data_IF_070446267510
#
_entry.id   IF_070446267510
#
_cell.length_a   1.000
_cell.length_b   1.000
_cell.length_c   1.000
_cell.angle_alpha   90.00
_cell.angle_beta   90.00
_cell.angle_gamma   90.00
#
_symmetry.space_group_name_H-M   'P 1'
#
loop_
_entity.id
_entity.type
_entity.pdbx_description
1 polymer ?
#
# COMPACT_ATOMS: atom_id res chain seq x y z
N UNK A 1 4.53 17.64 11.92
CA UNK A 1 5.96 17.11 12.30
C UNK A 1 6.14 15.71 12.78
N UNK A 2 7.20 14.98 12.48
CA UNK A 2 7.33 13.59 13.24
C UNK A 2 7.47 13.26 14.57
N UNK A 3 5.81 12.74 15.28
CA UNK A 3 5.56 12.24 16.50
C UNK A 3 6.71 11.66 17.23
N UNK A 4 7.85 11.69 17.84
CA UNK A 4 9.11 11.08 18.14
C UNK A 4 8.89 11.02 19.78
N UNK A 5 9.09 9.83 20.10
CA UNK A 5 9.30 9.83 21.65
C UNK A 5 10.36 8.65 21.99
N UNK A 6 10.85 8.40 23.33
CA UNK A 6 11.68 7.68 24.09
C UNK A 6 10.57 6.19 23.83
N UNK A 7 11.46 4.77 23.50
CA UNK A 7 11.03 3.46 23.98
C UNK A 7 10.06 3.10 24.79
N UNK A 8 11.12 3.63 25.75
CA UNK A 8 10.27 3.79 27.34
C UNK A 8 8.85 4.45 27.80
N UNK A 9 8.63 5.41 26.48
CA UNK A 9 6.83 6.36 26.46
C UNK A 9 5.85 4.92 26.54
N UNK A 10 6.40 3.38 25.52
CA UNK A 10 5.15 2.87 25.52
C UNK A 10 4.63 2.81 27.21
N UNK A 11 5.40 2.34 27.99
CA UNK A 11 5.38 1.54 28.97
C UNK A 11 3.97 2.46 29.82
N UNK A 12 4.16 4.18 30.10
CA UNK A 12 3.69 4.97 31.22
C UNK A 12 2.14 5.57 30.33
N UNK A 13 2.95 6.11 28.58
CA UNK A 13 1.86 7.03 27.84
C UNK A 13 1.23 6.09 26.69
N UNK A 14 1.17 4.51 27.06
CA UNK A 14 0.36 3.83 25.66
C UNK A 14 -1.01 4.27 25.20
N UNK A 15 -1.82 4.34 26.33
CA UNK A 15 -3.12 5.35 25.37
C UNK A 15 -3.18 6.32 25.24
N UNK A 16 -1.79 7.18 25.53
CA UNK A 16 -2.04 8.87 24.22
C UNK A 16 -1.39 8.24 23.04
N UNK A 17 -0.40 7.53 22.87
CA UNK A 17 -0.23 6.79 21.63
C UNK A 17 -0.48 6.19 20.89
N UNK A 18 -1.39 5.45 21.50
CA UNK A 18 -2.51 4.64 20.57
C UNK A 18 -3.47 5.40 20.37
N UNK A 19 -3.90 6.70 21.15
CA UNK A 19 -5.24 7.86 20.98
C UNK A 19 -4.50 8.17 19.50
N UNK A 20 -3.29 9.09 19.67
CA UNK A 20 -2.34 9.26 18.80
C UNK A 20 -2.79 8.81 16.97
N UNK A 21 -2.00 7.18 17.14
CA UNK A 21 -1.91 6.97 16.23
C UNK A 21 -3.40 6.03 15.40
N UNK A 22 -4.73 6.48 16.06
CA UNK A 22 -5.62 6.34 15.71
C UNK A 22 -6.66 7.47 15.12
N UNK A 23 -6.39 9.04 15.91
CA UNK A 23 -6.84 9.93 15.49
C UNK A 23 -6.25 10.69 14.39
N UNK A 24 -5.16 10.76 14.42
CA UNK A 24 -4.26 11.35 13.31
C UNK A 24 -3.86 10.40 12.39
N UNK A 25 -4.53 9.11 12.01
CA UNK A 25 -3.60 7.84 11.06
C UNK A 25 -1.88 8.46 10.62
N UNK A 26 -1.57 9.08 11.43
CA UNK A 26 -0.07 9.14 11.25
C UNK A 26 0.91 8.45 12.41
N UNK A 27 2.23 8.13 11.84
CA UNK A 27 2.84 7.06 12.62
C UNK A 27 3.14 8.14 13.84
N UNK A 28 3.51 7.36 15.02
CA UNK A 28 4.64 7.68 16.02
C UNK A 28 6.16 6.82 16.17
N UNK A 29 7.30 7.83 16.01
CA UNK A 29 8.64 7.20 15.91
C UNK A 29 9.20 7.26 17.48
N UNK A 30 9.64 5.92 17.62
CA UNK A 30 10.32 5.34 19.11
C UNK A 30 11.89 5.60 18.69
N UNK A 31 12.36 5.88 19.76
CA UNK A 31 13.61 5.96 19.95
C UNK A 31 14.68 5.53 21.18
N UNK A 32 15.61 5.04 20.74
CA UNK A 32 15.95 3.93 22.29
C UNK A 32 17.71 4.72 22.34
N UNK A 33 18.08 5.52 23.35
CA UNK A 33 19.53 6.13 23.72
C UNK A 33 19.72 7.17 22.26
N UNK A 34 18.41 8.07 21.68
CA UNK A 34 18.76 8.55 20.76
C UNK A 34 18.56 8.22 19.71
N UNK A 35 18.38 7.05 19.44
CA UNK A 35 18.58 6.69 17.92
C UNK A 35 17.08 6.14 17.70
N UNK A 36 16.88 5.96 16.42
CA UNK A 36 15.23 5.17 15.46
C UNK A 36 15.59 4.26 16.22
N UNK A 37 14.50 3.54 16.68
CA UNK A 37 14.13 1.95 17.22
C UNK A 37 12.79 1.31 16.28
N UNK A 38 11.62 1.66 16.49
CA UNK A 38 10.39 1.00 16.30
C UNK A 38 9.49 2.41 15.47
N UNK A 39 8.93 2.08 14.88
CA UNK A 39 7.33 2.96 14.69
C UNK A 39 6.14 2.16 14.67
N UNK A 40 5.36 2.71 15.51
CA UNK A 40 4.16 2.87 16.18
C UNK A 40 3.12 3.09 15.35
N UNK A 41 1.62 2.60 14.81
CA UNK A 41 0.82 2.80 13.73
C UNK A 41 -0.21 2.13 14.05
N UNK A 42 -1.50 2.43 13.88
CA UNK A 42 -2.60 1.86 13.82
C UNK A 42 -2.51 0.90 12.50
N UNK A 43 -3.32 -0.38 12.79
CA UNK A 43 -3.16 -1.28 11.95
C UNK A 43 -3.88 -0.81 10.32
N UNK A 44 -5.62 0.18 10.40
CA UNK A 44 -6.14 0.83 9.34
C UNK A 44 -5.18 1.66 8.90
N UNK A 45 -4.06 2.40 9.68
CA UNK A 45 -3.36 3.44 8.99
C UNK A 45 -1.97 2.47 8.52
N UNK A 46 -1.33 1.97 8.82
CA UNK A 46 -0.32 0.53 7.91
C UNK A 46 -0.76 -0.39 6.64
N UNK A 47 -2.10 -0.60 6.84
CA UNK A 47 -2.93 -1.24 5.79
C UNK A 47 -3.22 0.01 4.49
N UNK A 48 -3.69 0.74 4.85
CA UNK A 48 -3.71 1.63 3.85
C UNK A 48 -2.13 2.09 3.23
N UNK A 49 -1.00 2.20 3.97
CA UNK A 49 -0.01 2.66 4.03
C UNK A 49 0.68 1.53 2.64
N UNK A 50 0.61 0.43 2.77
CA UNK A 50 0.73 -0.50 2.02
C UNK A 50 -0.43 -0.52 0.75
N UNK A 51 -1.31 -0.82 0.66
CA UNK A 51 -1.91 -0.15 -0.58
C UNK A 51 -1.67 0.89 -1.40
N UNK A 52 -1.62 2.12 -0.73
CA UNK A 52 -0.89 3.46 -1.10
C UNK A 52 0.94 2.61 -1.81
N UNK A 53 1.31 2.10 -1.59
CA UNK A 53 3.03 1.56 -1.97
C UNK A 53 2.20 0.83 -3.05
N UNK A 54 1.80 0.35 -3.11
CA UNK A 54 1.54 -1.10 -4.06
C UNK A 54 0.26 -0.22 -5.24
N UNK A 55 -0.04 0.57 -5.44
CA UNK A 55 -0.88 1.89 -6.30
C UNK A 55 0.45 2.44 -6.70
N UNK A 56 1.38 2.97 -6.14
CA UNK A 56 2.27 3.78 -6.57
C UNK A 56 3.26 2.57 -7.26
N UNK A 57 3.48 1.66 -7.01
CA UNK A 57 4.50 1.06 -7.93
C UNK A 57 3.46 0.40 -9.17
N UNK A 58 2.55 0.30 -8.95
CA UNK A 58 1.37 -0.06 -10.49
C UNK A 58 1.83 0.97 -11.52
N UNK A 59 1.61 2.33 -10.87
CA UNK A 59 1.59 3.60 -11.28
C UNK A 59 2.79 3.35 -12.23
N UNK A 60 3.95 3.45 -11.53
CA UNK A 60 5.25 3.36 -11.85
C UNK A 60 5.61 2.49 -13.14
N UNK A 61 4.78 1.57 -12.67
CA UNK A 61 5.07 0.01 -14.07
C UNK A 61 4.72 0.74 -15.30
N UNK A 62 2.93 1.53 -15.45
CA UNK A 62 2.38 1.94 -16.22
C UNK A 62 3.13 3.25 -16.97
N UNK A 63 3.88 3.98 -16.02
CA UNK A 63 4.59 5.22 -16.62
C UNK A 63 5.85 4.69 -17.66
N UNK A 64 6.34 3.48 -16.72
CA UNK A 64 7.87 3.51 -17.71
C UNK A 64 7.07 2.58 -18.81
N UNK A 65 5.95 1.95 -19.33
CA UNK A 65 5.73 1.09 -19.67
C UNK A 65 5.25 2.13 -21.39
N UNK A 66 4.31 3.10 -20.76
CA UNK A 66 4.12 4.34 -21.52
C UNK A 66 5.00 5.43 -22.33
N UNK A 67 6.20 5.16 -21.51
CA UNK A 67 7.62 5.74 -22.32
C UNK A 67 8.64 4.90 -23.19
N UNK A 68 8.17 3.55 -22.96
CA UNK A 68 8.33 2.22 -23.96
C UNK A 68 7.88 2.02 -25.17
N UNK A 69 6.55 2.56 -24.69
CA UNK A 69 6.15 1.90 -26.24
C UNK A 69 4.86 2.73 -26.48
N UNK A 70 4.27 3.25 -27.32
CA UNK A 70 3.30 3.99 -27.70
C UNK A 70 1.83 3.44 -27.76
N UNK A 71 1.84 1.83 -27.70
CA UNK A 71 0.35 1.09 -28.20
C UNK A 71 -0.16 1.45 -26.93
N UNK A 72 -1.27 1.84 -26.95
CA UNK A 72 -2.39 1.97 -26.59
C UNK A 72 -3.76 0.97 -26.70
N UNK A 73 -4.65 0.63 -25.73
CA UNK A 73 -5.58 -0.11 -26.19
C UNK A 73 -7.46 0.41 -25.72
N UNK A 74 -8.09 0.19 -26.63
CA UNK A 74 -9.02 0.48 -26.63
C UNK A 74 -10.35 0.14 -25.61
N UNK A 75 -11.06 0.56 -25.17
CA UNK A 75 -12.09 -0.38 -24.19
C UNK A 75 -12.47 -1.58 -24.93
N UNK A 76 -13.01 -1.44 -26.19
CA UNK A 76 -13.40 -2.68 -26.90
C UNK A 76 -12.12 -3.75 -27.12
N UNK A 77 -11.22 -3.74 -27.91
CA UNK A 77 -10.12 -4.55 -28.24
C UNK A 77 -10.02 -5.33 -26.43
N UNK A 78 -9.84 -4.57 -25.67
CA UNK A 78 -9.65 -5.23 -23.89
C UNK A 78 -10.71 -6.14 -23.55
N UNK A 79 -11.68 -5.74 -23.78
CA UNK A 79 -12.63 -6.81 -23.23
C UNK A 79 -13.09 -7.89 -24.16
N UNK A 80 -12.88 -7.33 -25.98
CA UNK A 80 -12.85 -8.58 -26.69
C UNK A 80 -12.21 -9.75 -26.66
N UNK A 81 -10.75 -9.52 -26.55
CA UNK A 81 -9.66 -10.26 -26.18
C UNK A 81 -9.98 -11.00 -24.47
N UNK A 82 -10.45 -10.19 -23.87
CA UNK A 82 -10.46 -11.03 -22.62
C UNK A 82 -12.14 -11.89 -22.42
N UNK A 83 -13.07 -11.47 -23.25
CA UNK A 83 -13.94 -12.62 -23.57
C UNK A 83 -13.54 -14.13 -24.27
N UNK A 84 -13.02 -13.62 -25.41
CA UNK A 84 -12.06 -14.83 -25.95
C UNK A 84 -11.01 -15.61 -25.05
N UNK A 85 -10.45 -14.77 -24.08
CA UNK A 85 -9.67 -15.83 -23.40
C UNK A 85 -10.25 -17.03 -22.13
N UNK A 86 -11.27 -16.13 -21.90
CA UNK A 86 -12.43 -16.89 -21.03
C UNK A 86 -13.31 -18.02 -21.55
N UNK A 87 -13.73 -17.88 -22.88
CA UNK A 87 -14.09 -19.01 -23.58
C UNK A 87 -13.45 -19.94 -23.92
N UNK A 88 -11.89 -19.95 -24.15
CA UNK A 88 -11.09 -20.69 -24.46
C UNK A 88 -10.71 -21.54 -23.35
N UNK A 89 -11.20 -20.72 -22.06
CA UNK A 89 -10.43 -21.57 -20.89
C UNK A 89 -12.20 -22.39 -20.23
N UNK A 90 -12.65 -21.97 -20.78
CA UNK A 90 -14.09 -23.18 -20.04
C UNK A 90 -14.03 -24.29 -21.62
N UNK A 91 -13.50 -24.32 -22.56
CA UNK A 91 -13.67 -25.17 -23.35
C UNK A 91 -12.53 -26.29 -22.74
N UNK A 92 -11.40 -25.59 -22.62
CA UNK A 92 -10.16 -25.97 -21.84
C UNK A 92 -10.48 -27.28 -20.52
N UNK A 93 -11.29 -26.58 -19.80
CA UNK A 93 -11.36 -27.05 -18.99
C UNK A 93 -12.63 -28.37 -18.89
N UNK A 94 -13.18 -28.52 -19.87
CA UNK A 94 -14.19 -29.16 -19.98
C UNK A 94 -14.00 -30.90 -20.67
N UNK A 95 -12.59 -30.68 -20.89
CA UNK A 95 -11.69 -31.75 -21.72
C UNK A 95 -10.86 -32.18 -20.54
#
# INVERSE_FOLDING_TARGET
>A
MPHIRPVSDLRNNFADISRIVHETQEPVFLTKNGYGDMVVMSMEAYERKLFKSEIYFKLKEAELEAKTTDTRYSHKEVFDELRARLADKLESDEV
#
